data_IF_537674896386
#
_entry.id   IF_537674896386
#
_cell.length_a   1.000
_cell.length_b   1.000
_cell.length_c   1.000
_cell.angle_alpha   90.00
_cell.angle_beta   90.00
_cell.angle_gamma   90.00
#
_symmetry.space_group_name_H-M   'P 1'
#
loop_
_entity.id
_entity.type
_entity.pdbx_description
1 polymer ?
#
# COMPACT_ATOMS: atom_id res chain seq x y z
N UNK A 1 55.38 -50.95 -8.71
CA UNK A 1 55.22 -50.00 -8.97
C UNK A 1 53.86 -49.43 -8.42
N UNK A 2 53.49 -48.47 -7.97
CA UNK A 2 52.24 -48.30 -6.93
C UNK A 2 51.67 -46.79 -7.76
N UNK A 3 50.88 -46.78 -8.32
CA UNK A 3 50.22 -45.31 -8.45
C UNK A 3 48.96 -45.15 -7.58
N UNK A 4 49.43 -43.81 -6.40
CA UNK A 4 48.41 -44.01 -5.86
C UNK A 4 47.59 -42.59 -6.51
N UNK A 5 46.37 -42.91 -6.55
CA UNK A 5 45.39 -41.94 -7.11
C UNK A 5 44.91 -41.24 -6.27
N UNK A 6 45.39 -39.94 -6.15
CA UNK A 6 44.42 -38.99 -5.29
C UNK A 6 43.51 -38.72 -5.73
N UNK A 7 42.29 -38.72 -4.86
CA UNK A 7 40.89 -38.32 -4.98
C UNK A 7 40.82 -37.57 -4.72
N UNK A 8 40.65 -35.77 -5.24
CA UNK A 8 40.60 -34.94 -4.68
C UNK A 8 38.74 -34.81 -4.10
N UNK A 9 38.64 -34.64 -2.94
CA UNK A 9 36.74 -34.51 -2.83
C UNK A 9 36.77 -32.75 -2.75
N UNK A 10 35.97 -32.19 -4.16
CA UNK A 10 35.72 -30.90 -4.06
C UNK A 10 34.33 -31.25 -3.00
N UNK A 11 34.90 -30.09 -1.77
CA UNK A 11 33.67 -29.76 -1.03
C UNK A 11 33.02 -28.70 -1.43
N UNK A 12 31.61 -28.41 -2.05
CA UNK A 12 31.04 -27.40 -2.73
C UNK A 12 29.95 -27.29 -1.30
N UNK A 13 30.78 -25.98 -0.77
CA UNK A 13 29.86 -25.00 0.28
C UNK A 13 28.45 -24.62 -0.14
N UNK A 14 27.30 -24.93 0.07
CA UNK A 14 26.51 -24.21 -0.81
C UNK A 14 26.05 -23.26 0.46
N UNK A 15 26.62 -21.92 0.63
CA UNK A 15 25.89 -20.81 1.01
C UNK A 15 24.84 -20.52 1.39
N UNK A 16 23.79 -21.01 2.43
CA UNK A 16 22.55 -20.76 2.55
C UNK A 16 22.20 -19.02 2.90
N UNK A 17 22.36 -18.28 1.73
CA UNK A 17 21.52 -17.00 1.95
C UNK A 17 20.52 -16.81 2.72
N UNK A 18 20.39 -16.61 4.13
CA UNK A 18 19.41 -16.23 4.78
C UNK A 18 18.56 -15.42 3.50
N UNK A 19 17.14 -15.61 2.97
CA UNK A 19 16.21 -14.87 2.75
C UNK A 19 15.78 -13.78 3.84
N UNK A 20 16.19 -12.74 3.99
CA UNK A 20 15.21 -11.43 4.77
C UNK A 20 14.38 -11.34 4.63
N UNK A 21 12.97 -11.72 4.63
CA UNK A 21 11.85 -11.24 4.54
C UNK A 21 12.01 -9.99 5.31
N UNK A 22 12.23 -8.64 4.50
CA UNK A 22 11.53 -7.45 4.99
C UNK A 22 10.01 -7.25 5.07
N UNK A 23 9.79 -7.22 6.59
CA UNK A 23 8.15 -7.23 6.62
C UNK A 23 8.20 -5.44 5.56
N UNK A 24 7.61 -5.52 4.86
CA UNK A 24 7.37 -4.55 4.15
C UNK A 24 6.52 -3.62 4.36
N UNK A 25 7.25 -2.57 5.50
CA UNK A 25 6.57 -1.42 5.77
C UNK A 25 6.42 -0.28 5.20
N UNK A 26 5.72 0.88 5.02
CA UNK A 26 5.59 1.63 3.98
C UNK A 26 6.76 2.50 3.34
N UNK A 27 6.99 2.69 2.81
CA UNK A 27 8.62 3.32 2.24
C UNK A 27 8.21 5.19 2.84
N UNK A 28 7.41 5.16 3.07
CA UNK A 28 6.76 7.09 3.38
C UNK A 28 8.02 7.46 4.60
N UNK A 29 8.33 8.62 4.85
CA UNK A 29 9.11 9.12 5.65
C UNK A 29 7.66 9.94 6.49
N UNK A 30 8.27 9.64 8.11
CA UNK A 30 7.27 10.15 9.00
C UNK A 30 7.12 12.15 8.90
N UNK A 31 5.59 12.14 9.28
CA UNK A 31 5.53 14.10 9.78
C UNK A 31 4.22 13.85 8.69
N UNK A 32 4.30 15.37 8.61
CA UNK A 32 2.33 15.70 8.44
C UNK A 32 2.53 15.46 6.78
N UNK A 33 1.89 15.07 6.67
CA UNK A 33 1.43 15.00 5.38
C UNK A 33 -0.67 15.60 4.88
N UNK A 34 -0.36 16.14 3.40
CA UNK A 34 -1.48 16.57 3.15
C UNK A 34 -1.99 16.06 2.10
N UNK A 35 -3.35 15.46 2.31
CA UNK A 35 -3.80 14.62 1.28
C UNK A 35 -5.03 14.87 0.00
N UNK A 36 -4.76 15.19 -0.90
CA UNK A 36 -5.99 15.58 -1.67
C UNK A 36 -6.46 14.60 -2.55
N UNK A 37 -8.02 14.63 -2.23
CA UNK A 37 -9.13 13.48 -2.81
C UNK A 37 -9.86 13.69 -3.77
N UNK A 38 -10.23 13.19 -5.05
CA UNK A 38 -11.24 13.47 -6.03
C UNK A 38 -12.09 12.55 -5.99
N UNK A 39 -13.47 12.42 -6.46
CA UNK A 39 -14.45 11.53 -6.45
C UNK A 39 -15.06 11.73 -7.27
N UNK A 40 -15.54 10.74 -8.30
CA UNK A 40 -16.12 10.21 -9.53
C UNK A 40 -17.21 9.25 -9.45
N UNK A 41 -18.30 9.38 -10.07
CA UNK A 41 -19.35 8.54 -10.55
C UNK A 41 -20.46 8.64 -11.49
N UNK A 42 -20.16 7.06 -12.22
CA UNK A 42 -20.46 7.26 -13.58
C UNK A 42 -21.99 7.83 -13.69
N UNK A 43 -22.71 8.36 -14.97
CA UNK A 43 -23.46 9.31 -15.27
C UNK A 43 -23.68 10.48 -13.99
N UNK A 44 -22.89 10.80 -13.08
CA UNK A 44 -22.42 12.42 -12.55
C UNK A 44 -22.22 13.45 -13.98
N UNK A 45 -22.82 14.69 -14.29
CA UNK A 45 -22.85 15.64 -15.25
C UNK A 45 -21.68 16.19 -14.44
N UNK A 46 -21.63 16.29 -13.16
CA UNK A 46 -20.47 17.54 -12.12
C UNK A 46 -20.01 17.03 -11.34
N UNK A 47 -18.47 17.64 -11.62
CA UNK A 47 -17.26 17.10 -10.40
C UNK A 47 -17.28 18.09 -9.57
N UNK A 48 -17.20 16.94 -8.53
CA UNK A 48 -16.54 16.81 -6.83
C UNK A 48 -15.57 17.65 -6.80
N UNK A 49 -15.63 18.66 -5.89
CA UNK A 49 -14.55 19.49 -5.55
C UNK A 49 -13.80 18.53 -4.86
N UNK A 50 -12.45 19.23 -5.45
CA UNK A 50 -11.36 18.06 -4.28
C UNK A 50 -11.06 18.59 -2.80
N UNK A 51 -11.34 17.37 -1.91
CA UNK A 51 -11.19 17.75 -0.37
C UNK A 51 -9.66 17.31 -0.12
N UNK A 52 -9.56 18.21 0.57
CA UNK A 52 -8.02 17.67 1.32
C UNK A 52 -7.89 18.08 2.87
N UNK A 53 -7.33 17.10 3.40
CA UNK A 53 -6.73 16.92 4.42
C UNK A 53 -5.86 16.76 5.11
N UNK A 54 -5.05 16.73 6.42
CA UNK A 54 -3.70 16.49 6.71
C UNK A 54 -3.72 15.38 7.34
N UNK A 55 -2.56 14.64 7.80
CA UNK A 55 -2.51 13.73 8.84
C UNK A 55 -0.71 13.77 8.95
N UNK A 56 -0.56 13.73 10.19
CA UNK A 56 0.67 13.25 10.65
C UNK A 56 0.90 12.23 10.89
N UNK A 57 1.59 11.60 9.98
CA UNK A 57 2.00 10.39 10.05
C UNK A 57 3.08 9.59 10.98
N UNK A 58 3.27 8.65 11.92
CA UNK A 58 4.20 8.46 13.27
C UNK A 58 5.34 7.59 12.25
N UNK A 59 6.27 7.04 12.58
CA UNK A 59 7.41 5.85 12.58
C UNK A 59 6.13 4.49 12.97
N UNK A 60 5.78 4.28 14.08
CA UNK A 60 4.83 3.60 14.60
C UNK A 60 3.85 3.31 13.47
N UNK A 61 2.76 4.24 12.86
CA UNK A 61 2.21 3.90 11.78
C UNK A 61 2.44 3.43 10.50
N UNK A 62 3.70 3.80 10.24
CA UNK A 62 4.49 3.55 8.89
C UNK A 62 5.08 2.19 8.97
N UNK A 63 4.84 1.09 9.97
CA UNK A 63 5.49 -0.05 10.32
C UNK A 63 4.25 -0.89 9.50
N UNK A 64 3.41 -0.24 9.67
CA UNK A 64 1.85 -1.09 9.16
C UNK A 64 1.33 -0.30 7.48
N UNK A 65 1.72 -1.10 6.59
CA UNK A 65 1.13 -0.35 5.06
C UNK A 65 -0.38 0.29 5.38
N UNK A 66 -1.26 -1.04 5.82
CA UNK A 66 -2.54 -1.20 5.88
C UNK A 66 -3.04 0.24 6.95
N UNK A 67 -1.84 0.89 7.48
CA UNK A 67 -2.36 1.95 7.88
C UNK A 67 -2.19 3.16 7.02
N UNK A 68 -1.97 3.26 6.28
CA UNK A 68 -1.41 4.04 4.98
C UNK A 68 -3.23 4.13 4.14
N UNK A 69 -3.66 3.02 4.27
CA UNK A 69 -4.84 3.10 3.38
C UNK A 69 -5.74 4.19 3.96
N UNK A 70 -6.72 4.80 3.19
CA UNK A 70 -7.54 5.85 3.80
C UNK A 70 -8.84 4.81 4.39
N UNK A 71 -8.86 5.17 5.58
CA UNK A 71 -10.38 4.50 6.29
C UNK A 71 -11.30 4.87 5.54
N UNK A 72 -12.15 3.90 5.71
CA UNK A 72 -13.77 3.78 5.39
C UNK A 72 -14.44 3.88 6.20
N UNK A 73 -15.79 4.37 6.32
CA UNK A 73 -16.67 4.45 7.41
C UNK A 73 -17.16 2.76 7.43
N UNK A 74 -17.36 2.49 8.47
CA UNK A 74 -18.03 1.25 8.75
C UNK A 74 -17.64 0.04 8.88
N UNK A 75 -17.75 -1.17 9.31
CA UNK A 75 -16.83 -2.19 8.93
C UNK A 75 -16.37 -2.72 8.09
N UNK A 76 -15.60 -2.44 7.80
CA UNK A 76 -14.41 -2.67 6.35
C UNK A 76 -13.26 -3.19 6.97
N UNK A 77 -12.89 -4.44 6.46
CA UNK A 77 -11.98 -5.03 6.51
C UNK A 77 -11.09 -5.14 4.98
N UNK A 78 -9.87 -4.83 5.12
CA UNK A 78 -8.75 -5.19 3.83
C UNK A 78 -8.74 -6.35 3.75
N UNK A 79 -8.82 -6.96 2.29
CA UNK A 79 -7.87 -8.59 1.97
C UNK A 79 -7.21 -8.34 0.74
N UNK A 80 -6.52 -9.48 0.61
CA UNK A 80 -5.39 -9.53 -0.83
C UNK A 80 -4.78 -8.51 -0.91
N UNK A 81 -3.82 -8.16 0.25
CA UNK A 81 -2.81 -6.92 0.24
C UNK A 81 -1.37 -7.16 -0.85
N UNK A 82 -1.34 -6.77 -1.81
CA UNK A 82 0.21 -7.26 -2.56
C UNK A 82 0.73 -6.07 -2.51
N UNK A 83 2.23 -6.40 -2.47
CA UNK A 83 3.19 -4.51 -2.20
C UNK A 83 3.84 -5.82 -3.93
N UNK A 84 4.32 -4.65 -4.61
CA UNK A 84 5.09 -5.30 -6.04
C UNK A 84 5.93 -3.76 -5.64
N UNK A 85 7.12 -3.97 -5.55
CA UNK A 85 8.26 -2.46 -5.78
C UNK A 85 7.66 -1.16 -5.05
N UNK A 86 7.44 -0.13 -5.87
CA UNK A 86 6.59 0.98 -4.93
C UNK A 86 4.76 1.09 -4.51
N UNK A 87 4.42 0.23 -5.28
CA UNK A 87 2.99 -0.45 -5.73
C UNK A 87 2.27 -1.18 -4.41
N UNK A 88 1.66 -0.57 -3.88
CA UNK A 88 0.56 -1.61 -2.82
C UNK A 88 -0.82 -1.52 -3.39
N UNK A 89 -1.15 -3.13 -3.69
CA UNK A 89 -2.45 -3.16 -3.96
C UNK A 89 -3.92 -3.88 -2.87
N UNK A 90 -4.82 -3.62 -2.74
CA UNK A 90 -5.72 -4.32 -1.51
C UNK A 90 -6.82 -4.25 -2.42
N UNK A 91 -7.63 -5.26 -1.64
CA UNK A 91 -8.84 -5.38 -1.94
C UNK A 91 -9.95 -4.78 -0.31
N UNK A 92 -11.47 -4.66 -0.54
CA UNK A 92 -11.53 -4.01 1.02
C UNK A 92 -13.21 -4.79 0.08
N UNK A 93 -13.75 -5.35 1.67
CA UNK A 93 -14.90 -5.78 1.77
C UNK A 93 -15.88 -5.11 3.12
N UNK A 94 -16.36 -4.69 2.80
CA UNK A 94 -17.37 -3.40 3.87
C UNK A 94 -18.62 -4.31 3.99
N UNK A 95 -19.16 -4.57 5.32
CA UNK A 95 -20.38 -4.76 6.11
C UNK A 95 -21.30 -3.88 6.41
N UNK A 96 -22.51 -4.70 7.11
CA UNK A 96 -22.95 -3.24 7.87
C UNK A 96 -24.64 -2.93 6.85
N UNK A 97 -24.77 -1.90 6.94
CA UNK A 97 -26.39 -1.43 6.51
C UNK A 97 -26.21 -1.04 4.87
N UNK A 98 -24.66 -1.09 4.39
CA UNK A 98 -24.65 -0.73 3.14
C UNK A 98 -24.04 -1.40 2.73
N UNK A 99 -23.79 -2.99 2.59
CA UNK A 99 -22.47 -3.83 2.13
C UNK A 99 -22.11 -3.01 0.58
N UNK A 100 -20.74 -3.15 1.35
CA UNK A 100 -19.74 -3.02 -0.20
C UNK A 100 -18.26 -3.82 -0.31
N UNK A 101 -17.96 -3.50 -1.89
CA UNK A 101 -16.63 -4.01 -2.13
C UNK A 101 -15.81 -3.50 -2.89
N UNK A 102 -14.52 -3.29 -2.98
CA UNK A 102 -13.86 -2.15 -3.42
C UNK A 102 -12.16 -2.98 -3.33
N UNK A 103 -11.58 -2.08 -4.16
CA UNK A 103 -10.13 -2.73 -4.69
C UNK A 103 -9.60 -1.14 -4.87
N UNK A 104 -8.06 -1.01 -4.24
CA UNK A 104 -7.51 0.09 -4.32
C UNK A 104 -6.17 -0.28 -4.94
N UNK A 105 -5.14 0.79 -4.88
CA UNK A 105 -3.73 0.97 -4.78
C UNK A 105 -3.17 1.88 -4.48
N UNK A 106 -1.80 2.09 -4.28
CA UNK A 106 -1.19 3.21 -4.09
C UNK A 106 0.28 3.03 -4.53
N UNK A 107 0.87 3.78 -5.36
CA UNK A 107 1.90 4.26 -6.04
C UNK A 107 2.64 5.17 -5.30
N UNK A 108 4.01 4.15 -4.67
CA UNK A 108 4.73 5.51 -3.60
C UNK A 108 5.87 6.33 -4.87
N UNK A 109 5.64 7.66 -4.76
CA UNK A 109 6.58 8.43 -5.26
C UNK A 109 7.99 8.55 -4.27
N UNK A 110 8.95 8.27 -4.16
CA UNK A 110 9.99 7.94 -3.33
C UNK A 110 9.00 8.59 -1.46
N UNK A 111 9.77 8.76 -0.85
CA UNK A 111 9.75 8.61 0.85
C UNK A 111 8.66 10.18 0.57
N UNK A 112 8.25 10.60 0.05
CA UNK A 112 7.93 12.16 0.50
C UNK A 112 6.43 12.43 -0.48
N UNK A 113 5.93 11.65 -1.41
CA UNK A 113 4.66 11.74 -1.71
C UNK A 113 4.39 10.49 -2.23
N UNK A 114 2.69 10.17 -2.61
CA UNK A 114 2.13 8.85 -3.19
C UNK A 114 0.58 9.44 -3.98
N UNK A 115 0.13 8.88 -5.24
CA UNK A 115 -0.92 8.86 -5.33
C UNK A 115 -1.67 7.18 -5.46
N UNK A 116 -2.67 7.52 -5.62
CA UNK A 116 -3.56 6.74 -5.38
C UNK A 116 -4.89 6.56 -5.79
N UNK A 117 -5.62 5.41 -6.35
CA UNK A 117 -6.93 5.46 -6.37
C UNK A 117 -7.96 4.61 -5.96
N UNK A 118 -9.00 4.21 -5.35
CA UNK A 118 -9.81 3.36 -4.91
C UNK A 118 -11.46 3.51 -5.74
N UNK A 119 -11.77 2.52 -6.02
CA UNK A 119 -13.01 1.80 -6.41
C UNK A 119 -14.10 1.02 -5.47
N UNK A 120 -14.82 1.92 -5.56
CA UNK A 120 -16.29 1.14 -4.68
C UNK A 120 -17.14 0.64 -5.48
N UNK A 121 -17.78 0.01 -5.26
CA UNK A 121 -19.20 -1.25 -5.52
C UNK A 121 -20.23 -1.13 -4.66
N UNK A 122 -21.12 -0.55 -4.27
CA UNK A 122 -22.52 -0.50 -3.34
C UNK A 122 -23.79 -0.61 -3.88
N UNK A 123 -24.57 -1.41 -3.48
CA UNK A 123 -25.90 -1.64 -4.48
C UNK A 123 -26.19 -1.15 -5.81
N UNK A 124 -24.80 -1.64 -6.86
CA UNK A 124 -24.45 -1.87 -8.10
C UNK A 124 -24.00 -0.82 -8.86
N UNK A 125 -23.60 0.60 -8.10
CA UNK A 125 -23.52 1.60 -8.47
C UNK A 125 -22.02 1.55 -7.89
N UNK A 126 -20.79 2.48 -8.94
CA UNK A 126 -19.43 2.46 -8.98
C UNK A 126 -19.12 3.43 -8.64
N UNK A 127 -18.68 4.11 -7.60
CA UNK A 127 -17.94 5.00 -7.14
C UNK A 127 -16.15 5.18 -7.26
N UNK A 128 -15.29 6.14 -8.03
CA UNK A 128 -14.15 5.89 -8.19
C UNK A 128 -13.45 7.13 -7.03
N UNK A 129 -12.80 6.98 -6.21
CA UNK A 129 -11.98 8.09 -5.46
C UNK A 129 -10.41 7.79 -6.07
N UNK A 130 -9.74 9.18 -6.47
CA UNK A 130 -7.98 9.47 -6.89
C UNK A 130 -7.71 10.22 -5.83
N UNK A 131 -6.59 10.18 -5.25
CA UNK A 131 -5.89 10.99 -3.79
C UNK A 131 -4.57 10.81 -4.59
N UNK A 132 -3.76 12.16 -4.45
CA UNK A 132 -2.18 12.87 -3.90
C UNK A 132 -1.81 13.14 -2.74
N UNK A 133 -1.10 12.36 -2.22
CA UNK A 133 -0.39 12.89 -0.75
C UNK A 133 1.31 12.96 -1.11
N UNK A 134 1.36 14.21 -0.04
CA UNK A 134 2.78 14.94 -0.47
C UNK A 134 3.14 15.43 0.99
N UNK A 135 4.25 15.04 1.64
CA UNK A 135 4.94 15.63 3.07
C UNK A 135 4.91 17.10 2.92
N UNK A 136 4.20 17.54 3.73
CA UNK A 136 4.99 19.07 3.96
C UNK A 136 5.49 19.56 5.53
N UNK A 137 6.30 18.68 6.02
CA UNK A 137 7.29 18.60 6.95
C UNK A 137 7.33 17.69 8.12
N UNK A 138 7.26 18.30 9.38
CA UNK A 138 7.32 17.52 10.68
C UNK A 138 5.89 17.70 11.85
N UNK A 139 5.53 16.54 12.28
CA UNK A 139 4.33 16.40 12.97
C UNK A 139 4.86 17.95 14.10
N UNK A 140 3.87 18.69 14.24
CA UNK A 140 3.86 19.95 15.81
C UNK A 140 3.41 18.71 16.81
#
# INVERSE_FOLDING_TARGET
MNALTKTAVVFCAVLLVPATVFAAGSPMQEGLWEMSSTMSMPGMPYKIPATKVTHCYTKEELKDSRRTIPKQEGDCKVTDMKTSGNRVTWKMVCTGKSPSKGEGEIVYKGATAYEGSMKMETQGMVMTSRYKAKRIGACK
#
